data_IF_563163623099
#
_entry.id   IF_563163623099
#
_cell.length_a   1.000
_cell.length_b   1.000
_cell.length_c   1.000
_cell.angle_alpha   90.00
_cell.angle_beta   90.00
_cell.angle_gamma   90.00
#
_symmetry.space_group_name_H-M   'P 1'
#
loop_
_entity.id
_entity.type
_entity.pdbx_description
1 polymer ?
#
# COMPACT_ATOMS: atom_id res chain seq x y z
N UNK A 1 16.35 19.34 -0.25
CA UNK A 1 15.30 20.57 0.13
C UNK A 1 15.03 20.33 1.71
N UNK A 2 14.66 21.14 2.43
CA UNK A 2 14.22 21.30 3.62
C UNK A 2 13.41 20.31 3.73
N UNK A 3 12.13 20.19 3.07
CA UNK A 3 11.06 19.50 2.84
C UNK A 3 11.34 17.95 3.06
N UNK A 4 12.72 17.54 2.21
CA UNK A 4 13.25 16.51 2.24
C UNK A 4 14.06 15.77 3.90
N UNK A 5 14.28 17.01 4.23
CA UNK A 5 15.11 16.67 5.62
C UNK A 5 13.74 16.53 6.87
N UNK A 6 12.70 17.21 6.31
CA UNK A 6 11.96 17.04 7.74
C UNK A 6 11.59 15.56 7.61
N UNK A 7 10.99 14.96 6.64
CA UNK A 7 10.40 13.66 6.54
C UNK A 7 11.36 12.69 6.64
N UNK A 8 12.88 13.01 6.79
CA UNK A 8 14.06 11.95 6.59
C UNK A 8 14.20 11.83 8.25
N UNK A 9 14.43 12.77 8.79
CA UNK A 9 14.54 13.02 10.47
C UNK A 9 13.61 12.58 11.02
N UNK A 10 11.75 12.89 10.72
CA UNK A 10 10.30 12.33 11.58
C UNK A 10 10.72 10.74 11.26
N UNK A 11 11.22 10.41 10.41
CA UNK A 11 10.76 9.14 10.42
C UNK A 11 11.51 8.34 10.87
N UNK A 12 13.06 9.14 11.08
CA UNK A 12 14.00 7.74 11.49
C UNK A 12 14.12 8.43 13.03
N UNK A 13 13.26 9.50 13.93
CA UNK A 13 12.94 9.28 15.31
C UNK A 13 12.31 8.40 15.52
N UNK A 14 10.88 8.48 14.77
CA UNK A 14 10.05 7.45 14.76
C UNK A 14 9.88 5.77 14.73
N UNK A 15 11.46 5.58 13.72
CA UNK A 15 11.63 4.16 13.94
C UNK A 15 12.66 3.91 14.69
N UNK A 16 12.82 4.95 15.55
CA UNK A 16 13.97 4.40 16.59
C UNK A 16 12.93 4.43 18.19
N UNK A 17 11.98 5.00 17.96
CA UNK A 17 10.93 5.20 18.52
C UNK A 17 10.02 3.43 19.23
N UNK A 18 9.36 3.08 17.62
CA UNK A 18 9.15 1.79 17.76
C UNK A 18 9.49 1.01 17.32
N UNK A 19 9.77 -0.49 18.12
CA UNK A 19 10.58 -1.55 18.14
C UNK A 19 10.04 -2.25 17.26
N UNK A 20 9.34 -2.39 16.84
CA UNK A 20 8.38 -3.30 15.28
C UNK A 20 9.25 -2.74 13.97
N UNK A 21 9.20 -4.27 13.54
CA UNK A 21 9.85 -3.67 12.12
C UNK A 21 9.39 -3.34 11.03
N UNK A 22 7.42 -3.53 11.11
CA UNK A 22 7.09 -3.15 9.94
C UNK A 22 6.66 -1.35 10.43
N UNK A 23 6.42 -0.65 9.32
CA UNK A 23 6.10 0.85 9.18
C UNK A 23 4.92 1.20 8.04
N UNK A 24 3.84 1.39 9.20
CA UNK A 24 2.63 2.23 7.98
C UNK A 24 2.93 3.56 7.79
N UNK A 25 3.17 3.91 6.08
CA UNK A 25 3.51 5.46 5.63
C UNK A 25 2.09 5.91 4.69
N UNK A 26 0.79 5.50 4.98
CA UNK A 26 -0.18 5.72 4.82
C UNK A 26 -0.23 5.48 2.92
N UNK A 27 -0.78 6.70 2.21
CA UNK A 27 -0.84 6.63 0.67
C UNK A 27 -2.31 6.48 0.33
N UNK A 28 -3.03 6.36 1.14
CA UNK A 28 -4.08 6.05 0.43
C UNK A 28 -5.22 7.61 0.47
N UNK A 29 -6.11 7.36 -0.47
CA UNK A 29 -7.18 8.86 -1.31
C UNK A 29 -6.33 10.17 -1.07
N UNK A 30 -4.92 10.49 -2.08
CA UNK A 30 -4.55 11.34 -2.40
C UNK A 30 -4.89 11.81 -3.82
N UNK A 31 -5.16 13.15 -3.49
CA UNK A 31 -5.73 14.06 -4.51
C UNK A 31 -4.86 14.72 -5.10
N UNK A 32 -4.50 14.52 -6.29
CA UNK A 32 -2.96 15.12 -6.58
C UNK A 32 -3.33 15.82 -7.46
N UNK A 33 -4.99 16.28 -7.95
CA UNK A 33 -5.47 17.23 -8.90
C UNK A 33 -5.22 18.61 -8.75
N UNK A 34 -4.95 19.15 -6.80
CA UNK A 34 -5.22 20.33 -6.62
C UNK A 34 -3.67 20.84 -6.62
N UNK A 35 -2.59 20.15 -6.74
CA UNK A 35 -1.08 19.94 -7.36
C UNK A 35 -0.70 20.99 -8.60
N UNK A 36 -1.42 20.44 -9.59
CA UNK A 36 -1.76 20.72 -10.69
C UNK A 36 -1.70 22.56 -11.12
N UNK A 37 -2.88 23.16 -9.79
CA UNK A 37 -3.11 24.61 -9.63
C UNK A 37 -2.14 25.13 -8.57
N UNK A 38 -1.38 24.49 -7.72
CA UNK A 38 -0.37 25.17 -7.40
C UNK A 38 0.81 25.51 -6.91
N UNK A 39 1.11 26.83 -7.18
CA UNK A 39 2.17 27.57 -8.20
C UNK A 39 3.78 27.07 -7.68
N UNK A 40 3.50 26.60 -6.06
CA UNK A 40 5.04 26.35 -5.88
C UNK A 40 5.20 24.95 -6.12
N UNK A 41 3.91 23.89 -5.99
CA UNK A 41 4.25 22.42 -6.81
C UNK A 41 4.85 22.80 -8.00
N UNK A 42 4.23 23.41 -9.28
CA UNK A 42 4.33 23.49 -10.48
C UNK A 42 5.53 23.89 -10.65
N UNK A 43 6.26 24.99 -9.57
CA UNK A 43 7.57 25.07 -10.05
C UNK A 43 8.71 23.86 -9.50
N UNK A 44 8.53 23.16 -8.17
CA UNK A 44 9.17 22.50 -7.80
C UNK A 44 9.20 21.11 -8.89
N UNK A 45 7.93 20.90 -9.55
CA UNK A 45 8.07 20.04 -10.77
C UNK A 45 9.06 20.35 -11.89
N UNK A 46 8.91 21.41 -12.30
CA UNK A 46 9.95 22.15 -13.07
C UNK A 46 11.16 21.88 -13.10
N UNK A 47 11.64 22.57 -11.42
CA UNK A 47 13.25 22.62 -11.15
C UNK A 47 13.44 20.87 -10.80
N UNK A 48 12.96 20.16 -11.07
CA UNK A 48 13.06 18.69 -10.82
C UNK A 48 12.71 17.72 -11.82
N UNK A 49 12.42 18.49 -13.10
CA UNK A 49 12.02 17.43 -14.32
C UNK A 49 10.94 16.44 -13.77
N UNK A 50 10.14 16.87 -12.82
CA UNK A 50 9.03 15.79 -13.01
C UNK A 50 8.10 17.02 -13.52
N UNK A 51 7.24 15.36 -14.71
CA UNK A 51 6.06 16.00 -16.01
C UNK A 51 4.63 15.82 -14.92
N UNK A 52 4.47 15.27 -14.25
CA UNK A 52 3.08 14.94 -13.62
C UNK A 52 2.68 15.68 -11.65
N UNK A 53 1.84 15.68 -11.40
CA UNK A 53 1.42 15.58 -10.25
C UNK A 53 1.61 14.42 -10.01
N UNK A 54 0.83 13.35 -10.24
CA UNK A 54 1.52 11.62 -10.15
C UNK A 54 2.83 11.58 -9.54
N UNK A 55 3.64 11.77 -10.73
CA UNK A 55 5.08 11.46 -10.64
C UNK A 55 5.75 12.00 -9.47
N UNK A 56 4.98 13.57 -8.77
CA UNK A 56 5.41 14.17 -7.62
C UNK A 56 4.85 13.06 -6.27
N UNK A 57 3.80 12.67 -6.50
CA UNK A 57 3.03 11.92 -5.67
C UNK A 57 4.35 10.57 -5.70
N UNK A 58 4.19 9.77 -6.32
CA UNK A 58 5.72 8.33 -6.71
C UNK A 58 6.77 9.32 -6.41
N UNK A 59 7.58 10.47 -6.69
CA UNK A 59 8.47 10.76 -5.94
C UNK A 59 8.49 10.93 -4.25
N UNK A 60 7.53 11.39 -3.68
CA UNK A 60 7.15 11.29 -2.08
C UNK A 60 6.89 9.75 -1.67
N UNK A 61 6.40 8.91 -2.01
CA UNK A 61 6.45 7.51 -1.63
C UNK A 61 7.49 6.79 -1.88
N UNK A 62 8.05 7.15 -2.68
CA UNK A 62 9.72 6.39 -3.22
C UNK A 62 10.77 6.88 -1.78
N UNK A 63 10.73 8.12 -1.56
CA UNK A 63 11.29 9.13 0.05
C UNK A 63 10.96 8.50 1.05
N UNK A 64 10.09 8.08 1.47
CA UNK A 64 9.27 7.68 2.62
C UNK A 64 9.54 6.24 2.55
N UNK A 65 9.20 5.21 1.74
CA UNK A 65 9.91 4.03 1.76
C UNK A 65 11.20 3.59 1.67
N UNK A 66 11.72 4.24 0.84
CA UNK A 66 13.43 4.08 0.82
C UNK A 66 13.88 4.04 2.01
N UNK A 67 13.31 5.48 2.95
CA UNK A 67 13.86 5.86 3.81
C UNK A 67 13.36 5.04 5.06
N UNK A 68 12.54 3.99 4.79
CA UNK A 68 12.67 3.21 6.13
C UNK A 68 13.18 2.08 5.87
N UNK A 69 13.08 1.81 4.84
CA UNK A 69 13.73 0.38 4.45
C UNK A 69 15.48 0.82 4.89
N UNK A 70 16.23 1.87 4.63
CA UNK A 70 17.51 1.93 4.45
C UNK A 70 17.63 1.94 5.96
N UNK A 71 16.56 2.55 7.38
CA UNK A 71 16.44 2.41 8.49
C UNK A 71 16.78 0.90 8.98
N UNK A 72 16.07 -0.08 8.28
CA UNK A 72 16.26 -1.19 8.31
C UNK A 72 14.80 -1.80 8.79
N UNK A 73 13.61 -1.41 8.18
CA UNK A 73 12.36 -1.44 8.55
C UNK A 73 11.66 -1.66 7.42
N UNK A 74 10.47 -2.24 7.33
CA UNK A 74 9.39 -3.08 6.61
C UNK A 74 8.60 -1.75 6.06
N UNK A 75 8.74 -0.85 5.19
CA UNK A 75 7.09 -0.01 5.03
C UNK A 75 6.28 -0.78 4.57
N UNK A 76 4.99 -0.42 5.33
CA UNK A 76 3.60 -1.03 4.68
C UNK A 76 3.30 0.52 4.14
N UNK A 77 1.91 0.13 2.70
CA UNK A 77 1.36 1.42 2.46
C UNK A 77 0.24 0.82 2.03
N UNK A 78 -1.13 1.52 1.82
CA UNK A 78 -2.51 1.53 1.52
C UNK A 78 -2.06 1.17 0.22
N UNK A 79 -3.34 -0.23 -0.30
CA UNK A 79 -3.23 -0.48 -1.77
C UNK A 79 -3.69 0.01 -2.96
N UNK A 80 -3.46 1.42 -2.41
CA UNK A 80 -3.51 2.91 -3.76
C UNK A 80 -2.18 3.02 -4.09
N UNK A 81 -1.37 2.39 -3.71
CA UNK A 81 0.08 3.13 -4.35
C UNK A 81 0.36 1.75 -5.24
N UNK A 82 -0.40 0.61 -4.93
CA UNK A 82 0.07 -0.27 -6.14
C UNK A 82 -1.22 0.08 -7.29
N UNK A 83 -2.07 0.27 -6.64
CA UNK A 83 -2.96 0.96 -7.81
C UNK A 83 -2.32 2.28 -8.86
N UNK A 84 -2.16 2.80 -7.99
CA UNK A 84 -1.08 4.19 -8.84
C UNK A 84 0.55 3.52 -9.88
N UNK A 85 0.81 2.86 -8.64
CA UNK A 85 2.43 2.57 -9.53
C UNK A 85 2.88 1.58 -9.95
N UNK A 86 2.20 0.05 -9.50
CA UNK A 86 2.18 -1.39 -9.71
C UNK A 86 3.55 -1.60 -9.25
N UNK A 87 4.81 -2.11 -10.37
CA UNK A 87 5.43 -2.94 -9.80
C UNK A 87 7.20 -1.62 -9.97
N UNK A 88 6.61 -0.52 -10.26
CA UNK A 88 7.97 0.76 -10.19
C UNK A 88 7.75 0.90 -8.13
N UNK A 89 7.10 0.61 -7.78
CA UNK A 89 7.99 0.24 -5.99
C UNK A 89 9.19 -0.55 -6.31
N UNK A 90 9.35 -0.51 -4.97
CA UNK A 90 10.35 -1.28 -4.24
C UNK A 90 9.67 -2.78 -3.38
N UNK A 91 10.47 -3.72 -4.32
CA UNK A 91 9.50 -5.18 -4.08
C UNK A 91 9.44 -5.44 -2.15
N UNK A 92 10.50 -4.48 -1.64
CA UNK A 92 10.68 -4.82 -0.05
C UNK A 92 9.34 -4.20 0.76
N UNK A 93 8.21 -3.57 -0.22
CA UNK A 93 7.58 -3.20 0.64
C UNK A 93 5.95 -3.68 0.91
N UNK A 94 5.08 -3.56 1.77
CA UNK A 94 3.94 -4.44 2.27
C UNK A 94 3.04 -3.80 1.70
N UNK A 95 2.12 -4.13 0.77
CA UNK A 95 0.45 -3.54 0.17
C UNK A 95 -0.51 -3.87 1.48
N UNK A 96 -1.17 -2.99 1.80
CA UNK A 96 -2.46 -3.04 2.87
C UNK A 96 -3.73 -2.58 1.61
N UNK A 97 -4.31 -3.90 1.64
CA UNK A 97 -5.30 -3.60 0.51
C UNK A 97 -6.98 -3.42 1.19
N UNK A 98 -7.33 -2.26 0.91
CA UNK A 98 -8.99 -2.39 1.82
C UNK A 98 -9.75 -1.75 0.77
N UNK A 99 -9.51 -1.73 -0.71
CA UNK A 99 -10.80 -1.46 -1.49
C UNK A 99 -11.10 -2.68 -2.09
N UNK A 100 -12.40 -3.21 -2.89
CA UNK A 100 -12.78 -4.49 -3.32
C UNK A 100 -12.25 -4.29 -4.58
N UNK A 101 -12.00 -3.39 -5.16
CA UNK A 101 -11.36 -2.87 -6.59
C UNK A 101 -9.68 -3.53 -6.86
N UNK A 102 -9.45 -3.66 -5.57
CA UNK A 102 -7.89 -3.57 -5.72
C UNK A 102 -7.60 -5.69 -6.08
N UNK A 103 -7.07 -6.01 -6.59
CA UNK A 103 -6.66 -7.28 -7.26
C UNK A 103 -5.84 -8.01 -6.28
N UNK A 104 -6.15 -8.83 -5.12
CA UNK A 104 -4.75 -9.58 -4.49
C UNK A 104 -4.02 -10.34 -5.24
N UNK A 105 -4.49 -11.01 -5.93
CA UNK A 105 -3.49 -12.02 -7.46
C UNK A 105 -3.05 -10.93 -8.10
N UNK A 106 -3.50 -10.03 -8.03
CA UNK A 106 -2.04 -9.13 -9.39
C UNK A 106 -1.15 -8.80 -8.05
N UNK A 107 -1.24 -8.64 -7.03
CA UNK A 107 -0.30 -8.06 -6.27
C UNK A 107 0.58 -9.20 -5.88
N UNK A 108 0.45 -10.09 -5.58
CA UNK A 108 1.32 -11.63 -5.18
C UNK A 108 1.84 -11.98 -6.33
N UNK A 109 1.37 -12.03 -7.53
CA UNK A 109 1.83 -12.75 -9.08
C UNK A 109 3.15 -12.50 -9.08
N UNK A 110 3.28 -10.44 -8.56
CA UNK A 110 4.31 -9.01 -8.91
C UNK A 110 5.62 -9.73 -7.48
N UNK A 111 5.24 -10.13 -6.72
CA UNK A 111 6.17 -10.95 -5.49
C UNK A 111 5.70 -10.26 -4.34
N UNK A 112 4.63 -8.98 -4.12
CA UNK A 112 4.06 -8.13 -3.10
C UNK A 112 4.05 -9.38 -1.82
N UNK A 113 4.23 -9.08 -0.73
CA UNK A 113 3.50 -9.12 0.73
C UNK A 113 2.14 -8.09 0.49
N UNK A 114 1.18 -9.07 1.42
CA UNK A 114 0.01 -8.25 1.08
C UNK A 114 -0.91 -8.87 2.93
N UNK A 115 -1.32 -7.19 3.24
CA UNK A 115 -2.50 -7.24 4.42
C UNK A 115 -3.75 -7.03 3.80
N UNK A 116 -4.47 -8.03 3.72
CA UNK A 116 -6.23 -8.19 2.81
C UNK A 116 -6.72 -7.69 4.43
N UNK A 117 -7.77 -6.17 4.39
CA UNK A 117 -8.54 -5.85 5.33
C UNK A 117 -9.10 -5.54 4.45
N UNK A 118 -10.24 -5.69 3.53
CA UNK A 118 -11.46 -5.64 2.67
C UNK A 118 -12.48 -4.65 3.47
N UNK A 119 -13.03 -3.83 2.89
CA UNK A 119 -13.70 -2.80 3.64
C UNK A 119 -15.20 -2.98 3.82
N UNK A 120 -15.80 -3.66 3.16
CA UNK A 120 -17.11 -4.16 3.13
C UNK A 120 -17.24 -5.58 4.02
N UNK A 121 -16.31 -5.52 4.60
CA UNK A 121 -16.89 -7.25 6.02
C UNK A 121 -15.22 -6.66 6.71
N UNK A 122 -14.20 -5.93 6.51
CA UNK A 122 -13.45 -6.29 7.80
C UNK A 122 -13.06 -4.59 8.63
N UNK A 123 -13.87 -3.38 8.04
CA UNK A 123 -14.07 -1.85 8.89
C UNK A 123 -15.06 -2.07 10.05
N UNK A 124 -14.80 -1.76 11.25
CA UNK A 124 -15.28 -2.12 12.31
C UNK A 124 -16.45 -0.92 12.44
N UNK A 125 -15.84 0.04 11.47
CA UNK A 125 -17.08 1.55 11.64
C UNK A 125 -18.31 1.14 10.70
N UNK A 126 -18.31 0.26 9.82
CA UNK A 126 -19.96 -0.46 9.15
C UNK A 126 -20.35 -0.81 10.19
N UNK A 127 -21.47 -0.15 10.97
CA UNK A 127 -22.08 -0.59 11.79
C UNK A 127 -23.09 -1.51 11.60
N UNK A 128 -23.51 -1.88 9.86
CA UNK A 128 -24.43 -2.60 9.63
C UNK A 128 -24.04 -3.88 9.43
N UNK A 129 -22.85 -4.51 9.57
CA UNK A 129 -21.61 -5.44 9.28
C UNK A 129 -22.07 -6.39 10.64
N UNK A 130 -21.92 -7.31 10.51
CA UNK A 130 -22.33 -9.00 11.21
C UNK A 130 -20.81 -9.00 11.57
N UNK A 131 -20.53 -9.68 12.61
CA UNK A 131 -19.55 -10.90 12.95
C UNK A 131 -19.67 -12.36 11.79
N UNK A 132 -20.59 -12.49 11.58
CA UNK A 132 -20.72 -13.81 10.52
C UNK A 132 -20.31 -13.54 9.45
N UNK A 133 -20.62 -12.45 9.05
CA UNK A 133 -19.78 -11.46 7.65
C UNK A 133 -18.54 -11.51 7.66
N UNK A 134 -18.24 -10.82 8.70
CA UNK A 134 -16.77 -10.59 8.83
C UNK A 134 -16.04 -11.88 9.05
N UNK A 135 -16.42 -13.28 10.07
CA UNK A 135 -15.71 -13.90 10.30
C UNK A 135 -15.82 -15.55 8.71
N UNK A 136 -16.56 -14.73 7.74
CA UNK A 136 -16.70 -15.62 6.65
C UNK A 136 -16.01 -15.27 5.30
N UNK A 137 -15.44 -14.11 5.98
CA UNK A 137 -14.48 -13.34 4.97
C UNK A 137 -12.89 -14.28 4.70
N UNK A 138 -13.00 -14.73 3.13
CA UNK A 138 -11.61 -15.41 3.22
C UNK A 138 -11.03 -14.75 2.77
N UNK A 139 -9.14 -14.55 3.16
CA UNK A 139 -8.30 -13.76 2.94
C UNK A 139 -7.85 -14.01 1.56
N UNK A 140 -8.08 -14.75 1.19
CA UNK A 140 -7.21 -15.69 -0.26
C UNK A 140 -8.47 -15.97 -1.07
N UNK A 141 -9.54 -15.20 -1.10
CA UNK A 141 -10.43 -15.77 -2.02
C UNK A 141 -10.22 -14.66 -3.27
N UNK A 142 -10.17 -15.86 -4.15
CA UNK A 142 -9.55 -15.85 -5.56
C UNK A 142 -10.83 -15.68 -6.40
N UNK A 143 -10.69 -15.13 -7.71
CA UNK A 143 -11.87 -14.79 -8.18
C UNK A 143 -11.68 -15.85 -9.47
N UNK A 144 -11.20 -17.35 -8.84
CA UNK A 144 -11.05 -18.41 -9.87
C UNK A 144 -12.48 -18.54 -10.88
N UNK A 145 -12.93 -17.89 -11.60
CA UNK A 145 -14.13 -18.04 -12.39
C UNK A 145 -13.76 -18.58 -13.68
N UNK A 146 -12.61 -18.94 -13.92
CA UNK A 146 -12.08 -19.33 -15.30
C UNK A 146 -11.74 -21.02 -15.47
N UNK A 147 -12.14 -21.80 -13.97
CA UNK A 147 -12.09 -23.23 -14.08
C UNK A 147 -10.64 -23.75 -14.04
N UNK A 148 -9.56 -22.88 -14.46
CA UNK A 148 -8.11 -23.63 -14.35
C UNK A 148 -7.93 -23.74 -12.61
N UNK A 149 -7.81 -25.09 -12.35
CA UNK A 149 -7.00 -25.63 -11.11
C UNK A 149 -5.51 -25.54 -11.20
N UNK A 150 -4.76 -25.30 -12.27
CA UNK A 150 -3.03 -25.12 -11.72
C UNK A 150 -2.80 -23.50 -11.57
N UNK A 151 -3.58 -22.46 -12.42
CA UNK A 151 -3.41 -21.51 -11.78
C UNK A 151 -4.08 -21.01 -9.92
N UNK A 152 -4.79 -21.97 -9.87
CA UNK A 152 -5.21 -22.02 -8.29
C UNK A 152 -4.73 -22.53 -7.13
N UNK A 153 -4.03 -23.39 -7.85
CA UNK A 153 -3.15 -24.13 -6.88
C UNK A 153 -1.54 -23.15 -6.39
N UNK A 154 -1.08 -22.45 -7.53
CA UNK A 154 -0.18 -21.78 -7.81
C UNK A 154 -0.38 -20.46 -6.90
N UNK A 155 -1.48 -20.00 -6.95
CA UNK A 155 -2.01 -18.74 -6.13
C UNK A 155 -2.17 -19.22 -4.83
N UNK A 156 -2.71 -20.36 -4.52
CA UNK A 156 -2.97 -21.44 -3.33
C UNK A 156 -1.67 -20.97 -2.12
N UNK A 157 -0.38 -21.54 -3.27
CA UNK A 157 1.04 -21.41 -2.57
C UNK A 157 1.56 -20.31 -2.34
N UNK A 158 1.30 -19.15 -3.23
CA UNK A 158 1.59 -17.42 -3.59
C UNK A 158 0.42 -16.88 -1.83
N UNK A 159 -0.50 -17.33 -1.93
CA UNK A 159 -1.46 -16.81 -0.94
C UNK A 159 -0.66 -16.94 0.85
N UNK A 160 -0.61 -18.35 0.95
CA UNK A 160 -0.09 -18.90 1.97
C UNK A 160 1.67 -18.39 2.61
N UNK A 161 2.04 -17.75 1.22
CA UNK A 161 3.31 -17.35 1.64
C UNK A 161 3.44 -15.88 1.96
N UNK A 162 2.54 -14.90 0.95
CA UNK A 162 2.60 -13.58 0.64
C UNK A 162 1.37 -12.78 1.54
N UNK A 163 0.26 -13.17 1.79
CA UNK A 163 -0.71 -13.00 2.37
C UNK A 163 -0.44 -13.12 3.43
N UNK A 164 0.16 -12.29 4.14
CA UNK A 164 0.71 -11.93 5.94
C UNK A 164 -0.68 -12.04 6.90
N UNK A 165 -1.71 -11.79 6.63
CA UNK A 165 -2.83 -11.80 7.28
C UNK A 165 -3.52 -10.61 6.78
N UNK A 166 -5.03 -10.42 8.31
CA UNK A 166 -5.73 -9.16 7.95
C UNK A 166 -6.42 -8.80 9.03
N UNK A 167 -7.23 -8.00 9.52
CA UNK A 167 -7.80 -7.46 10.53
C UNK A 167 -8.88 -6.90 10.19
N UNK A 168 -9.36 -6.21 11.47
CA UNK A 168 -10.48 -4.91 11.48
C UNK A 168 -9.33 -3.77 11.43
N UNK A 169 -10.40 -2.88 10.81
CA UNK A 169 -10.13 -1.18 10.76
C UNK A 169 -10.85 -0.51 11.28
N UNK A 170 -10.68 0.48 11.28
CA UNK A 170 -11.67 1.97 12.27
C UNK A 170 -11.48 3.77 11.38
#
# INVERSE_FOLDING_TARGET
>A
TLFRSVVFNLLKELSNLFTDSFFHLGGDEVQTVLWDEDIETVKYMKLHNISSSKDIYLDFVRLAHDTILELGKIPVGWGEIWTNFGSTLNGGVVLQKWLIQQNITDMIDHGYRVINVEAPTNYLDHLDVTWEEMYSFEMCNYDDDDGDTTRRNNNDDLCDTLVLGGGGEM
#
